data_IF_375448633503
#
_entry.id   IF_375448633503
#
_cell.length_a   1.000
_cell.length_b   1.000
_cell.length_c   1.000
_cell.angle_alpha   90.00
_cell.angle_beta   90.00
_cell.angle_gamma   90.00
#
_symmetry.space_group_name_H-M   'P 1'
#
loop_
_entity.id
_entity.type
_entity.pdbx_description
1 polymer ?
#
# COMPACT_ATOMS: atom_id res chain seq x y z
N UNK A 1 -24.81 -23.60 23.49
CA UNK A 1 -24.28 -21.69 22.72
C UNK A 1 -23.70 -21.92 21.38
N UNK A 2 -23.31 -23.30 20.94
CA UNK A 2 -22.67 -23.45 19.29
C UNK A 2 -23.75 -23.98 18.33
N UNK A 3 -24.41 -24.45 18.98
CA UNK A 3 -25.89 -24.69 18.26
C UNK A 3 -26.52 -23.31 17.49
N UNK A 4 -26.55 -22.50 18.86
CA UNK A 4 -27.30 -21.04 19.23
C UNK A 4 -26.55 -20.08 17.81
N UNK A 5 -24.87 -20.09 17.99
CA UNK A 5 -24.27 -19.13 17.08
C UNK A 5 -24.22 -19.87 15.78
N UNK A 6 -24.68 -20.81 15.33
CA UNK A 6 -24.26 -21.37 14.12
C UNK A 6 -25.25 -21.19 13.43
N UNK A 7 -26.69 -21.01 13.92
CA UNK A 7 -28.12 -20.63 13.61
C UNK A 7 -27.94 -19.44 13.43
N UNK A 8 -27.20 -18.61 14.10
CA UNK A 8 -27.50 -17.54 14.28
C UNK A 8 -26.74 -16.78 13.24
N UNK A 9 -25.59 -17.60 12.97
CA UNK A 9 -24.56 -16.91 11.51
C UNK A 9 -25.39 -17.58 10.07
N UNK A 10 -26.11 -18.09 9.78
CA UNK A 10 -27.00 -18.76 9.31
C UNK A 10 -28.34 -17.75 9.02
N UNK A 11 -28.82 -16.93 10.00
CA UNK A 11 -29.42 -16.27 9.74
C UNK A 11 -28.97 -15.25 9.34
N UNK A 12 -28.39 -14.33 9.88
CA UNK A 12 -27.09 -13.08 9.37
C UNK A 12 -27.30 -13.28 8.11
N UNK A 13 -26.45 -14.56 7.60
CA UNK A 13 -25.78 -14.95 5.62
C UNK A 13 -27.14 -15.01 5.02
N UNK A 14 -28.54 -15.26 5.56
CA UNK A 14 -29.27 -15.48 4.60
C UNK A 14 -29.89 -13.87 4.27
N UNK A 15 -30.09 -13.29 5.59
CA UNK A 15 -31.12 -11.76 5.69
C UNK A 15 -30.08 -10.61 5.37
N UNK A 16 -28.39 -10.90 5.37
CA UNK A 16 -27.43 -9.57 5.31
C UNK A 16 -27.16 -9.49 4.30
N UNK A 17 -26.84 -8.98 3.18
CA UNK A 17 -25.73 -8.69 2.58
C UNK A 17 -24.21 -8.68 2.98
N UNK A 18 -23.94 -9.66 2.72
CA UNK A 18 -22.21 -9.50 3.39
C UNK A 18 -21.67 -8.58 2.74
N UNK A 19 -20.69 -7.86 3.23
CA UNK A 19 -19.85 -6.57 2.90
C UNK A 19 -18.68 -7.36 2.32
N UNK A 20 -18.44 -6.39 1.44
CA UNK A 20 -16.68 -7.44 0.20
C UNK A 20 -15.72 -6.83 1.51
N UNK A 21 -15.11 -7.44 1.48
CA UNK A 21 -14.01 -7.42 2.35
C UNK A 21 -12.87 -7.35 0.75
N UNK A 22 -12.62 -5.59 0.92
CA UNK A 22 -11.06 -5.77 -0.22
C UNK A 22 -9.74 -6.29 0.38
N UNK A 23 -9.30 -7.07 -0.47
CA UNK A 23 -7.90 -7.47 -0.07
C UNK A 23 -6.64 -6.94 -0.50
N UNK A 24 -6.87 -5.19 -0.68
CA UNK A 24 -5.79 -4.65 -1.19
C UNK A 24 -6.56 -2.78 -0.67
N UNK A 25 -5.64 -2.00 -0.87
CA UNK A 25 -6.03 -0.41 -0.32
C UNK A 25 -5.99 -0.13 -1.49
N UNK A 26 -6.45 1.38 -1.99
CA UNK A 26 -6.42 1.72 -3.72
C UNK A 26 -7.85 2.00 -3.93
N UNK A 27 -7.28 1.51 -5.37
CA UNK A 27 -9.05 1.78 -5.98
C UNK A 27 -9.44 0.48 -6.11
N UNK A 28 -10.80 0.42 -5.53
CA UNK A 28 -11.53 -1.02 -4.81
C UNK A 28 -11.89 -1.96 -6.25
N UNK A 29 -12.03 -0.73 -7.61
CA UNK A 29 -12.05 -1.72 -9.34
C UNK A 29 -11.83 -1.01 -10.25
N UNK A 30 -11.63 -0.91 -11.38
CA UNK A 30 -11.50 -0.16 -13.06
C UNK A 30 -11.75 1.09 -13.01
N UNK A 31 -13.33 0.99 -12.20
CA UNK A 31 -14.10 2.14 -12.82
C UNK A 31 -13.44 3.52 -11.67
N UNK A 32 -12.70 2.76 -10.68
CA UNK A 32 -12.13 3.92 -9.68
C UNK A 32 -13.69 4.96 -8.95
N UNK A 33 -14.46 4.26 -8.40
CA UNK A 33 -15.43 5.07 -8.12
C UNK A 33 -15.51 4.52 -6.54
N UNK A 34 -15.15 3.78 -5.97
CA UNK A 34 -14.20 4.05 -4.45
C UNK A 34 -12.85 3.65 -4.27
N UNK A 35 -12.68 3.93 -3.38
CA UNK A 35 -10.76 4.03 -2.74
C UNK A 35 -11.19 3.68 -1.22
N UNK A 36 -10.34 2.28 -1.50
CA UNK A 36 -10.46 1.56 -0.07
C UNK A 36 -8.75 2.17 0.85
N UNK A 37 -9.11 2.76 2.10
CA UNK A 37 -8.01 3.32 3.02
C UNK A 37 -8.17 2.75 4.47
N UNK A 38 -7.80 1.87 4.44
CA UNK A 38 -7.87 1.37 6.11
C UNK A 38 -9.01 0.52 5.95
N UNK A 39 -9.98 0.82 7.14
CA UNK A 39 -11.17 0.18 7.55
C UNK A 39 -12.34 1.63 6.56
N UNK A 40 -11.83 2.19 5.50
CA UNK A 40 -12.82 3.15 5.01
C UNK A 40 -12.24 2.65 3.44
N UNK A 41 -14.03 2.73 3.15
CA UNK A 41 -14.14 2.57 1.44
C UNK A 41 -14.77 3.92 1.32
N UNK A 42 -14.11 5.01 1.02
CA UNK A 42 -14.02 6.14 0.32
C UNK A 42 -15.00 6.24 -1.21
N UNK A 43 -16.08 6.50 -1.33
CA UNK A 43 -16.54 7.30 -2.56
C UNK A 43 -17.31 8.66 -2.73
N UNK A 44 -17.62 9.00 -3.76
CA UNK A 44 -17.99 10.38 -4.12
C UNK A 44 -19.16 10.98 -3.71
N UNK A 45 -20.30 9.88 -2.72
CA UNK A 45 -20.76 9.96 -1.76
C UNK A 45 -21.04 10.04 -0.16
N UNK A 46 -19.99 9.23 -0.16
CA UNK A 46 -19.31 9.16 1.50
C UNK A 46 -18.29 8.73 1.42
N UNK A 47 -18.47 8.42 2.80
CA UNK A 47 -17.33 7.13 3.64
C UNK A 47 -18.10 5.81 4.66
N UNK A 48 -17.80 4.79 3.62
CA UNK A 48 -18.16 3.53 4.47
C UNK A 48 -17.42 2.71 5.19
N UNK A 49 -18.40 1.76 5.78
CA UNK A 49 -16.93 0.83 6.65
C UNK A 49 -16.47 -0.22 5.56
N UNK A 50 -15.26 -0.57 5.53
CA UNK A 50 -14.66 -1.74 5.18
C UNK A 50 -13.86 -2.88 6.10
N UNK A 51 -14.62 -3.59 5.89
CA UNK A 51 -13.75 -5.11 6.57
C UNK A 51 -12.82 -5.23 6.71
N UNK A 52 -11.83 -5.72 7.73
CA UNK A 52 -10.83 -6.12 7.03
C UNK A 52 -10.49 -7.71 6.35
N UNK A 53 -9.94 -7.30 5.74
CA UNK A 53 -9.54 -8.98 5.12
C UNK A 53 -8.42 -9.51 5.58
N UNK A 54 -8.11 -11.19 5.81
CA UNK A 54 -7.13 -11.17 6.33
C UNK A 54 -5.67 -10.83 6.04
N UNK A 55 -5.78 -9.96 4.48
CA UNK A 55 -4.11 -9.41 3.54
C UNK A 55 -4.12 -8.05 5.05
N UNK A 56 -5.43 -7.43 4.92
CA UNK A 56 -5.25 -5.80 5.27
C UNK A 56 -5.12 -6.03 6.40
N UNK A 57 -6.12 -6.85 7.70
CA UNK A 57 -6.15 -6.75 8.79
C UNK A 57 -5.04 -6.21 9.52
N UNK A 58 -3.41 -6.57 9.40
CA UNK A 58 -2.44 -6.07 10.12
C UNK A 58 -1.92 -4.53 10.21
N UNK A 59 -2.75 -4.20 9.16
CA UNK A 59 -2.21 -2.76 8.58
C UNK A 59 -3.52 -1.50 8.67
N UNK A 60 -4.79 -1.83 9.01
CA UNK A 60 -5.70 -1.61 9.20
C UNK A 60 -5.38 -0.36 10.05
N UNK A 61 -4.71 -0.30 11.11
CA UNK A 61 -4.35 1.03 12.61
C UNK A 61 -3.41 1.42 11.55
N UNK A 62 -2.37 1.36 10.49
CA UNK A 62 -1.73 2.59 10.12
C UNK A 62 -2.26 3.93 9.15
N UNK A 63 -3.60 3.57 9.01
CA UNK A 63 -4.33 4.41 8.16
C UNK A 63 -5.37 4.99 8.84
N UNK A 64 -5.12 5.33 10.13
CA UNK A 64 -5.85 6.28 11.01
C UNK A 64 -5.19 7.61 11.18
N UNK A 65 -5.71 8.50 10.76
CA UNK A 65 -5.61 10.01 11.06
C UNK A 65 -4.73 10.76 12.25
N UNK A 66 -3.87 10.99 12.25
CA UNK A 66 -3.07 11.69 13.36
C UNK A 66 -2.65 12.82 12.79
N UNK A 67 -2.72 13.70 13.99
CA UNK A 67 -2.46 14.80 13.76
C UNK A 67 -3.69 16.14 13.49
N UNK A 68 -3.03 17.26 12.66
CA UNK A 68 -4.38 17.96 11.83
C UNK A 68 -3.99 18.51 10.32
N UNK A 69 -4.85 18.78 9.51
CA UNK A 69 -4.63 19.48 8.55
C UNK A 69 -3.59 20.56 8.44
N UNK A 70 -4.02 21.22 9.30
CA UNK A 70 -2.89 22.56 9.20
C UNK A 70 -1.79 21.83 9.93
N UNK A 71 -0.97 20.97 10.40
CA UNK A 71 -0.08 20.35 10.35
C UNK A 71 0.31 20.36 9.59
N UNK A 72 -0.23 19.06 8.49
CA UNK A 72 0.25 18.71 7.17
C UNK A 72 0.46 19.48 6.09
N UNK A 73 -0.33 20.56 6.06
CA UNK A 73 -0.05 21.70 5.06
C UNK A 73 1.46 22.22 5.51
N UNK A 74 1.45 22.65 6.95
CA UNK A 74 2.65 23.47 6.98
C UNK A 74 3.81 22.33 6.85
N UNK A 75 4.00 21.17 6.75
CA UNK A 75 5.10 20.36 6.35
C UNK A 75 4.77 20.44 5.10
N UNK A 76 4.25 20.64 4.20
CA UNK A 76 4.54 20.68 2.85
C UNK A 76 4.84 21.99 2.10
N UNK A 77 4.68 22.82 3.06
CA UNK A 77 4.82 24.37 2.76
C UNK A 77 6.50 24.59 3.29
N UNK A 78 6.92 23.59 4.03
CA UNK A 78 8.72 23.33 4.54
C UNK A 78 9.00 22.63 2.87
N UNK A 79 8.46 21.93 2.31
CA UNK A 79 9.39 21.81 1.16
C UNK A 79 8.89 22.29 0.01
N UNK A 80 8.05 23.75 -0.01
CA UNK A 80 7.64 24.64 -0.97
C UNK A 80 8.96 25.44 -0.56
N UNK A 81 10.27 25.50 -0.93
CA UNK A 81 11.44 26.25 -0.77
C UNK A 81 12.22 26.02 -2.06
N UNK A 82 13.26 26.86 -2.54
CA UNK A 82 14.35 26.84 -3.43
C UNK A 82 15.00 25.37 -2.65
N UNK A 83 16.13 25.12 -3.21
CA UNK A 83 16.67 23.86 -3.48
C UNK A 83 15.93 22.62 -2.52
N UNK A 84 14.93 22.46 -2.58
CA UNK A 84 14.14 21.48 -1.88
C UNK A 84 13.26 20.38 -2.94
N UNK A 85 13.49 21.11 -4.72
CA UNK A 85 12.83 20.09 -5.65
C UNK A 85 12.81 18.57 -5.86
N UNK A 86 13.43 18.13 -5.29
CA UNK A 86 13.37 16.37 -5.42
C UNK A 86 12.92 16.19 -4.77
N UNK A 87 12.87 16.87 -2.80
CA UNK A 87 12.04 16.45 -2.18
C UNK A 87 10.63 16.54 -2.03
N UNK A 88 10.35 17.90 -3.09
CA UNK A 88 9.02 18.28 -3.63
C UNK A 88 8.83 16.65 -4.37
N UNK A 89 9.52 16.27 -5.61
CA UNK A 89 9.17 15.35 -5.85
C UNK A 89 9.15 14.46 -5.18
N UNK A 90 9.58 13.83 -4.85
CA UNK A 90 9.36 12.61 -3.28
C UNK A 90 7.73 12.60 -2.98
N UNK A 91 7.46 13.51 -2.47
CA UNK A 91 6.35 14.07 -1.69
C UNK A 91 4.83 13.75 -2.90
N UNK A 92 5.46 14.58 -4.00
CA UNK A 92 4.81 14.30 -5.24
C UNK A 92 4.07 13.22 -5.65
N UNK A 93 5.42 12.20 -5.47
CA UNK A 93 5.39 10.98 -6.07
C UNK A 93 3.90 9.85 -4.56
N UNK A 94 3.68 10.45 -3.74
CA UNK A 94 2.82 10.17 -2.54
C UNK A 94 1.77 10.50 -2.96
N UNK A 95 1.47 12.07 -3.50
CA UNK A 95 -0.25 12.31 -3.87
C UNK A 95 -0.51 11.59 -5.48
N UNK A 96 0.69 11.39 -6.27
CA UNK A 96 0.69 10.54 -7.36
C UNK A 96 0.07 9.48 -7.64
N UNK A 97 0.54 8.26 -6.35
CA UNK A 97 0.53 7.26 -6.31
C UNK A 97 -1.16 6.78 -7.16
N UNK A 98 -2.32 7.16 -6.85
CA UNK A 98 -4.20 6.09 -7.25
C UNK A 98 -3.75 6.67 -8.87
N UNK A 99 -3.02 7.73 -9.51
CA UNK A 99 -2.73 8.01 -10.61
C UNK A 99 -2.26 6.83 -11.58
N UNK A 100 -1.11 5.88 -11.14
CA UNK A 100 -0.87 4.72 -11.45
C UNK A 100 -1.90 4.04 -11.98
N UNK A 101 -3.52 3.59 -11.78
CA UNK A 101 -4.39 3.17 -12.37
C UNK A 101 -4.57 3.38 -13.58
N UNK A 102 -4.35 4.92 -14.19
CA UNK A 102 -5.27 5.32 -15.30
C UNK A 102 -3.65 5.45 -16.49
N UNK A 103 -2.36 5.09 -15.85
CA UNK A 103 -1.19 5.35 -16.73
C UNK A 103 -0.93 4.25 -17.82
N UNK A 104 -1.79 3.14 -17.14
CA UNK A 104 -1.32 2.41 -17.80
C UNK A 104 -0.45 1.10 -17.79
N UNK A 105 0.30 1.87 -16.78
CA UNK A 105 1.57 1.83 -16.24
C UNK A 105 1.43 -0.27 -15.04
N UNK A 106 2.88 -0.65 -14.61
CA UNK A 106 1.69 -1.85 -14.18
C UNK A 106 2.33 -1.23 -12.76
N UNK A 107 3.67 -0.29 -12.76
CA UNK A 107 4.40 0.04 -11.46
C UNK A 107 5.58 0.95 -12.39
N UNK A 108 5.73 1.73 -11.33
CA UNK A 108 7.24 2.58 -11.41
C UNK A 108 7.95 2.50 -10.29
N UNK A 109 9.37 2.32 -9.94
CA UNK A 109 10.41 2.17 -9.32
C UNK A 109 11.21 3.68 -9.38
N UNK A 110 11.57 3.83 -8.12
CA UNK A 110 12.16 5.29 -7.93
C UNK A 110 13.19 5.18 -7.08
N UNK A 111 14.40 5.50 -7.04
CA UNK A 111 15.76 5.23 -6.57
C UNK A 111 16.60 6.54 -5.86
N UNK A 112 16.11 6.57 -4.80
CA UNK A 112 16.80 8.21 -3.90
C UNK A 112 18.00 7.40 -3.01
N UNK A 113 18.97 8.02 -3.98
CA UNK A 113 20.59 7.97 -3.94
C UNK A 113 21.10 9.77 -3.41
N UNK A 114 21.91 9.21 -2.74
CA UNK A 114 23.10 10.48 -2.43
C UNK A 114 23.61 10.30 -0.90
N UNK A 115 24.64 11.25 -0.44
CA UNK A 115 24.93 11.43 1.09
C UNK A 115 23.68 11.40 2.13
N UNK A 116 24.44 11.09 3.23
CA UNK A 116 23.48 11.36 4.59
C UNK A 116 23.31 11.93 4.88
N UNK A 117 21.87 12.34 5.61
CA UNK A 117 21.75 13.55 6.16
C UNK A 117 21.07 14.23 5.31
N UNK A 118 21.03 13.93 4.00
CA UNK A 118 20.49 14.95 2.90
C UNK A 118 18.79 14.90 3.03
N UNK A 119 18.09 13.68 3.63
CA UNK A 119 16.24 14.20 3.96
C UNK A 119 15.84 13.08 3.25
N UNK A 120 16.72 11.87 2.61
CA UNK A 120 16.05 10.93 1.73
C UNK A 120 14.62 10.36 2.54
N UNK A 121 15.30 10.02 3.75
CA UNK A 121 14.03 9.18 4.53
C UNK A 121 13.08 10.40 4.76
N UNK A 122 13.18 11.23 5.55
CA UNK A 122 11.98 12.23 5.93
C UNK A 122 11.19 12.64 4.55
N UNK A 123 11.84 12.87 3.07
CA UNK A 123 10.86 13.02 2.06
C UNK A 123 9.85 11.82 1.74
N UNK A 124 10.40 10.88 2.38
CA UNK A 124 9.13 9.35 1.63
C UNK A 124 8.37 8.99 2.88
N UNK A 125 9.15 9.39 3.90
CA UNK A 125 8.04 9.76 5.78
C UNK A 125 7.35 11.11 5.14
N UNK A 126 7.15 11.88 4.55
CA UNK A 126 6.55 12.84 4.31
C UNK A 126 5.84 12.65 3.16
N UNK A 127 5.81 11.57 2.12
CA UNK A 127 5.06 10.83 1.03
C UNK A 127 4.19 10.01 1.64
N UNK A 128 4.67 8.98 2.30
CA UNK A 128 3.66 8.46 2.98
C UNK A 128 2.60 8.63 3.97
N UNK A 129 3.02 9.57 5.27
CA UNK A 129 2.58 10.46 6.07
C UNK A 129 1.03 11.25 5.78
N UNK A 130 0.89 11.14 4.09
CA UNK A 130 0.01 11.50 3.33
C UNK A 130 -1.55 10.31 3.61
N UNK A 131 -0.93 9.46 3.38
CA UNK A 131 -1.91 7.90 3.71
C UNK A 131 -2.41 7.96 4.99
N UNK A 132 -1.50 7.78 6.11
CA UNK A 132 -1.20 6.92 7.61
C UNK A 132 0.19 7.44 8.34
N UNK A 133 0.29 6.33 9.13
CA UNK A 133 2.16 6.37 10.01
C UNK A 133 2.77 5.62 8.93
N UNK A 134 3.81 6.57 8.93
CA UNK A 134 5.13 6.55 7.85
C UNK A 134 6.16 5.12 8.41
N UNK A 135 6.28 4.91 9.89
CA UNK A 135 6.98 4.08 10.36
C UNK A 135 6.15 2.58 10.20
N UNK A 136 4.90 2.62 10.13
CA UNK A 136 4.16 1.17 9.96
C UNK A 136 3.75 0.60 8.44
N UNK A 137 3.60 1.64 7.64
CA UNK A 137 3.64 1.41 6.32
C UNK A 137 5.10 1.79 5.36
N UNK A 138 6.06 1.74 5.70
CA UNK A 138 7.21 2.10 5.34
C UNK A 138 7.88 0.94 5.38
N UNK A 139 8.52 -0.03 3.91
CA UNK A 139 9.18 -1.55 4.44
C UNK A 139 10.67 -0.77 5.46
N UNK A 140 11.02 -2.08 6.11
CA UNK A 140 12.22 -2.21 6.96
C UNK A 140 13.15 -3.02 6.03
N UNK A 141 14.56 -2.49 6.65
CA UNK A 141 15.83 -3.46 5.83
C UNK A 141 15.59 -5.09 6.62
N UNK A 142 14.96 -5.36 7.70
CA UNK A 142 14.87 -6.27 8.19
C UNK A 142 13.54 -7.19 7.58
N UNK A 143 12.82 -7.17 6.91
CA UNK A 143 11.37 -7.37 6.11
C UNK A 143 12.33 -8.44 5.21
N UNK A 144 11.38 -9.29 5.41
CA UNK A 144 11.86 -10.52 4.05
C UNK A 144 11.22 -9.76 2.69
N UNK A 145 11.65 -10.56 1.59
CA UNK A 145 11.38 -10.47 0.48
C UNK A 145 9.98 -10.52 0.06
N UNK A 146 9.70 -11.69 0.57
CA UNK A 146 8.02 -12.17 0.69
C UNK A 146 6.79 -11.25 1.43
N UNK A 147 7.70 -10.64 2.69
CA UNK A 147 7.00 -9.73 3.35
C UNK A 147 6.92 -8.21 2.38
N UNK A 148 7.84 -8.20 1.70
CA UNK A 148 7.73 -7.09 0.93
C UNK A 148 7.05 -7.04 -0.57
N UNK A 149 6.70 -7.89 -0.83
CA UNK A 149 6.07 -8.24 -1.66
C UNK A 149 4.45 -8.47 -1.36
N UNK A 150 4.03 -9.07 0.00
CA UNK A 150 3.02 -9.00 -0.09
C UNK A 150 2.43 -7.63 0.31
N UNK A 151 2.92 -6.63 0.61
CA UNK A 151 2.91 -5.21 1.34
C UNK A 151 2.88 -4.88 -0.11
N UNK A 152 3.44 -5.15 -1.33
CA UNK A 152 2.89 -4.39 -2.62
C UNK A 152 1.42 -5.01 -3.13
N UNK A 153 1.32 -5.83 -2.73
CA UNK A 153 0.13 -6.32 -3.00
C UNK A 153 -1.15 -6.03 -2.75
N UNK A 154 -0.63 -5.51 -1.48
CA UNK A 154 -1.91 -4.98 -0.36
C UNK A 154 -1.90 -3.39 -0.54
N UNK A 155 -0.77 -2.56 -0.98
CA UNK A 155 -0.80 -1.42 -0.94
C UNK A 155 -1.46 -0.89 -2.54
N UNK A 156 -1.32 -1.57 -3.49
CA UNK A 156 -2.05 -1.30 -4.82
C UNK A 156 -1.55 0.33 -5.19
N UNK A 157 -2.43 0.76 -4.91
CA UNK A 157 -2.09 2.85 -5.67
C UNK A 157 -2.15 3.37 -4.36
N UNK A 158 -1.42 2.92 -3.59
CA UNK A 158 -0.60 3.68 -2.35
C UNK A 158 0.63 3.64 -2.47
N UNK A 159 1.46 4.81 -2.31
CA UNK A 159 3.20 4.50 -2.35
C UNK A 159 3.64 3.33 -1.71
N UNK A 160 4.45 2.17 -2.27
CA UNK A 160 5.65 1.50 -1.89
C UNK A 160 6.71 2.16 -1.45
N UNK A 161 7.01 2.44 -0.31
CA UNK A 161 8.19 3.02 0.14
C UNK A 161 9.45 2.27 1.03
N UNK A 162 10.26 2.05 0.62
CA UNK A 162 11.57 0.83 1.32
C UNK A 162 12.77 2.05 1.80
N UNK A 163 12.83 1.70 3.04
CA UNK A 163 13.54 2.28 3.67
C UNK A 163 15.33 1.82 3.33
N UNK A 164 16.32 2.33 3.32
CA UNK A 164 17.77 1.20 3.51
C UNK A 164 18.13 0.22 2.75
N UNK A 165 18.08 0.05 1.38
CA UNK A 165 18.01 -0.80 0.92
C UNK A 165 19.59 -1.58 0.81
N UNK A 166 20.36 -1.52 1.73
CA UNK A 166 21.85 -1.26 1.22
C UNK A 166 22.30 -2.63 1.63
N UNK A 167 21.20 -3.39 3.08
CA UNK A 167 22.20 -4.72 2.89
C UNK A 167 21.38 -5.53 2.03
N UNK A 168 20.64 -5.29 0.86
CA UNK A 168 20.40 -5.98 -0.13
C UNK A 168 21.33 -6.32 -1.49
N UNK A 169 21.69 -7.44 -1.40
CA UNK A 169 22.94 -7.57 -2.66
C UNK A 169 22.20 -6.98 -4.12
N UNK A 170 23.10 -6.86 -5.02
CA UNK A 170 22.26 -6.15 -6.17
C UNK A 170 21.86 -6.63 -7.22
N UNK A 171 21.95 -8.59 -6.94
CA UNK A 171 20.97 -9.76 -7.49
C UNK A 171 19.88 -9.70 -7.07
N UNK A 172 19.22 -9.59 -6.01
CA UNK A 172 18.27 -9.20 -4.62
C UNK A 172 17.79 -8.27 -5.36
N UNK A 173 18.13 -6.96 -4.93
CA UNK A 173 18.05 -5.47 -5.78
C UNK A 173 16.93 -5.71 -7.20
N UNK A 174 17.19 -6.83 -7.81
CA UNK A 174 17.52 -6.49 -9.24
C UNK A 174 15.97 -7.74 -9.44
N UNK A 175 16.20 -8.44 -8.79
CA UNK A 175 15.16 -9.24 -8.43
C UNK A 175 13.76 -8.60 -7.97
N UNK A 176 14.19 -7.87 -6.82
CA UNK A 176 12.78 -7.34 -6.49
C UNK A 176 12.11 -6.04 -7.16
N UNK A 177 13.04 -4.90 -7.92
CA UNK A 177 12.60 -3.96 -8.76
C UNK A 177 12.30 -4.83 -9.62
N UNK A 178 12.61 -5.97 -10.52
CA UNK A 178 11.91 -6.77 -11.56
C UNK A 178 10.20 -7.15 -11.19
N UNK A 179 10.04 -7.67 -9.63
CA UNK A 179 9.18 -8.24 -9.89
C UNK A 179 7.85 -6.89 -9.30
N UNK A 180 8.35 -5.57 -8.55
CA UNK A 180 7.57 -4.81 -8.30
C UNK A 180 7.07 -4.09 -9.85
N UNK A 181 8.20 -4.03 -10.78
CA UNK A 181 7.47 -3.21 -12.03
C UNK A 181 6.47 -4.18 -12.82
N UNK A 182 6.78 -5.90 -12.92
CA UNK A 182 5.76 -6.99 -13.14
C UNK A 182 4.34 -6.43 -12.71
N UNK A 183 4.21 -6.16 -11.52
CA UNK A 183 2.98 -5.60 -11.43
C UNK A 183 1.94 -6.56 -10.85
N UNK A 184 2.76 -8.32 -10.58
CA UNK A 184 2.20 -9.12 -9.75
C UNK A 184 3.23 -9.66 -9.30
N UNK A 185 2.62 -10.83 -7.97
CA UNK A 185 3.50 -11.54 -7.24
C UNK A 185 4.36 -13.15 -8.84
N UNK A 186 5.05 -13.49 -8.45
CA UNK A 186 6.01 -14.85 -8.92
C UNK A 186 5.15 -15.72 -8.76
N UNK A 187 4.72 -16.92 -9.59
CA UNK A 187 4.01 -17.88 -9.57
C UNK A 187 4.41 -19.48 -8.72
N UNK A 188 3.55 -19.48 -7.54
CA UNK A 188 4.05 -20.53 -6.96
C UNK A 188 3.39 -21.96 -6.91
N UNK A 189 4.16 -22.82 -6.83
CA UNK A 189 3.56 -24.04 -7.24
C UNK A 189 3.28 -24.32 -5.11
N UNK A 190 1.93 -25.31 -4.75
CA UNK A 190 1.66 -26.08 -3.20
C UNK A 190 2.80 -26.44 -3.18
N UNK A 191 2.99 -26.57 -1.77
CA UNK A 191 4.38 -27.64 -1.51
C UNK A 191 3.31 -29.54 -1.68
N UNK A 192 2.08 -29.31 -1.88
CA UNK A 192 1.55 -30.68 -1.85
C UNK A 192 0.99 -30.86 -3.47
N UNK A 193 1.55 -31.55 -4.40
CA UNK A 193 1.07 -31.65 -5.35
C UNK A 193 0.77 -30.97 -6.49
N UNK A 194 1.85 -30.62 -7.62
CA UNK A 194 2.07 -29.94 -8.89
C UNK A 194 0.51 -28.74 -8.76
N UNK A 195 -0.12 -28.32 -8.13
CA UNK A 195 -1.10 -27.01 -8.15
C UNK A 195 -0.28 -26.33 -7.79
N UNK A 196 -0.74 -25.38 -9.11
CA UNK A 196 -0.45 -23.85 -9.06
C UNK A 196 -1.30 -22.87 -7.81
N UNK A 197 -0.60 -22.30 -6.61
CA UNK A 197 -1.49 -21.39 -6.08
C UNK A 197 -1.92 -20.44 -6.86
N UNK A 198 -3.18 -19.62 -5.98
CA UNK A 198 -3.80 -18.48 -6.97
C UNK A 198 -2.98 -17.36 -6.56
N UNK A 199 -2.81 -16.93 -7.63
CA UNK A 199 -2.16 -15.69 -7.71
C UNK A 199 -2.64 -14.84 -6.96
N UNK A 200 -1.97 -13.76 -6.51
CA UNK A 200 -2.38 -12.28 -5.86
C UNK A 200 -2.68 -11.76 -6.67
N UNK A 201 -3.66 -10.77 -6.25
CA UNK A 201 -4.10 -9.50 -7.38
C UNK A 201 -2.88 -8.59 -7.92
N UNK A 202 -2.85 -8.30 -9.05
CA UNK A 202 -2.17 -7.23 -10.02
C UNK A 202 -2.12 -6.09 -8.55
N UNK A 203 -0.98 -5.22 -8.90
CA UNK A 203 -0.96 -3.85 -8.51
C UNK A 203 -0.48 -2.85 -9.41
N UNK A 204 -0.52 -1.89 -9.21
CA UNK A 204 0.11 -0.62 -9.79
C UNK A 204 0.59 0.68 -8.83
N UNK A 205 1.93 0.26 -8.56
CA UNK A 205 2.38 0.72 -7.64
C UNK A 205 3.61 1.93 -8.20
N UNK A 206 3.50 3.40 -7.24
CA UNK A 206 5.10 3.97 -7.39
C UNK A 206 5.47 3.41 -6.09
N UNK A 207 7.01 2.90 -6.55
CA UNK A 207 7.50 2.25 -5.14
C UNK A 207 8.27 3.44 -5.05
N UNK A 208 9.37 4.31 -4.04
CA UNK A 208 10.18 4.93 -3.52
C UNK A 208 11.17 4.10 -2.52
#
# INVERSE_FOLDING_TARGET
LMAYTTKWVDELQRTTVADEAHRQFGWADDNMDAFVLGDKLVTATGVDFNPPSTATASLIGAFEAKGTREKNLELLEFYNKPHYELHQYVVGVGFGSPLMAVTGLNSMSIHLYGGSGVGKTTAQMAALGIWGSPDELMNKPEDTHNARMLRGEVMHNIPLVSDEMTNVNGAQMSDYVYQVSGGRQKNRMSGNGNIERARGKPWHLLAL
#
